data_IF_192447450482
#
_entry.id   IF_192447450482
#
_cell.length_a   1.000
_cell.length_b   1.000
_cell.length_c   1.000
_cell.angle_alpha   90.00
_cell.angle_beta   90.00
_cell.angle_gamma   90.00
#
_symmetry.space_group_name_H-M   'P 1'
#
loop_
_entity.id
_entity.type
_entity.pdbx_description
1 polymer ?
#
# COMPACT_ATOMS: atom_id res chain seq x y z
N UNK A 1 -19.73 27.06 20.22
CA UNK A 1 -19.61 26.99 18.76
C UNK A 1 -18.27 26.24 18.68
N UNK A 2 -19.30 24.96 17.98
CA UNK A 2 -18.05 23.75 17.88
C UNK A 2 -17.20 23.78 16.73
N UNK A 3 -16.23 23.93 16.74
CA UNK A 3 -15.01 23.92 15.70
C UNK A 3 -15.74 22.48 15.43
N UNK A 4 -15.77 22.28 13.93
CA UNK A 4 -15.98 21.19 13.00
C UNK A 4 -14.06 21.07 12.84
N UNK A 5 -13.54 20.04 13.87
CA UNK A 5 -12.70 19.43 13.18
C UNK A 5 -12.43 18.50 11.97
N UNK A 6 -11.80 19.20 11.04
CA UNK A 6 -12.14 18.41 9.68
C UNK A 6 -10.82 17.04 9.91
N UNK A 7 -11.81 15.80 10.07
CA UNK A 7 -10.95 14.54 10.22
C UNK A 7 -9.75 15.08 8.80
N UNK A 8 -8.30 14.71 9.17
CA UNK A 8 -7.42 14.91 7.95
C UNK A 8 -7.13 13.50 7.48
N UNK A 9 -7.62 13.67 6.47
CA UNK A 9 -7.48 12.33 5.66
C UNK A 9 -6.31 12.40 4.70
N UNK A 10 -5.43 11.07 4.84
CA UNK A 10 -4.25 10.99 3.70
C UNK A 10 -3.98 10.10 2.97
N UNK A 11 -3.81 10.40 1.50
CA UNK A 11 -3.58 9.37 0.64
C UNK A 11 -1.90 8.70 0.95
N UNK A 12 -1.52 7.56 0.89
CA UNK A 12 -0.09 6.91 1.07
C UNK A 12 -0.80 6.48 -0.07
N UNK A 13 0.64 6.52 -1.44
CA UNK A 13 0.88 5.57 -2.21
C UNK A 13 2.23 4.52 -1.76
N UNK A 14 1.60 3.12 -1.98
CA UNK A 14 2.47 2.08 -1.86
C UNK A 14 3.08 1.29 -3.08
N UNK A 15 3.44 0.64 -3.28
CA UNK A 15 4.37 -0.69 -4.13
C UNK A 15 4.52 -1.78 -3.61
N UNK A 16 3.77 -2.69 -3.90
CA UNK A 16 3.89 -3.78 -3.59
C UNK A 16 4.26 -4.80 -4.85
N UNK A 17 5.08 -6.20 -4.34
CA UNK A 17 5.84 -6.58 -5.15
C UNK A 17 5.63 -8.15 -5.10
N UNK A 18 5.25 -9.22 -6.30
CA UNK A 18 5.56 -10.55 -5.81
C UNK A 18 5.47 -11.00 -7.07
N UNK A 19 6.44 -12.73 -6.86
CA UNK A 19 6.54 -13.22 -7.87
C UNK A 19 5.62 -14.48 -8.04
N UNK A 20 4.41 -14.09 -7.45
CA UNK A 20 3.39 -15.53 -7.61
C UNK A 20 1.83 -14.57 -8.10
N UNK A 21 1.46 -13.44 -7.93
CA UNK A 21 0.06 -13.07 -8.14
C UNK A 21 0.48 -11.30 -8.04
N UNK A 22 -0.52 -10.88 -8.31
CA UNK A 22 -1.03 -9.19 -8.33
C UNK A 22 -1.77 -9.32 -6.90
N UNK A 23 -2.47 -9.98 -6.63
CA UNK A 23 -3.10 -10.32 -5.18
C UNK A 23 -1.95 -10.21 -3.79
N UNK A 24 -1.07 -11.11 -4.38
CA UNK A 24 0.39 -11.18 -3.15
C UNK A 24 1.13 -9.72 -3.34
N UNK A 25 0.95 -9.25 -4.67
CA UNK A 25 1.60 -7.70 -4.95
C UNK A 25 1.10 -6.63 -3.86
N UNK A 26 -0.33 -7.08 -3.81
CA UNK A 26 -1.12 -6.18 -3.01
C UNK A 26 -0.92 -6.44 -1.60
N UNK A 27 -1.51 -7.75 -1.19
CA UNK A 27 -0.52 -7.96 0.07
C UNK A 27 0.51 -7.77 0.89
N UNK A 28 1.73 -7.60 -0.14
CA UNK A 28 2.63 -7.06 -0.05
C UNK A 28 2.85 -5.65 0.07
N UNK A 29 2.22 -4.97 -0.43
CA UNK A 29 2.02 -3.30 -0.08
C UNK A 29 1.31 -3.00 1.10
N UNK A 30 0.19 -3.52 1.68
CA UNK A 30 -0.69 -3.23 2.83
C UNK A 30 0.26 -3.70 4.16
N UNK A 31 1.17 -5.36 3.88
CA UNK A 31 2.05 -5.90 4.97
C UNK A 31 3.09 -4.53 5.50
N UNK A 32 3.75 -3.80 4.00
CA UNK A 32 4.53 -2.75 4.45
C UNK A 32 4.17 -1.26 5.69
N UNK A 33 2.41 -0.92 4.95
CA UNK A 33 1.92 -0.51 6.23
C UNK A 33 1.70 -1.14 7.39
N UNK A 34 1.67 -2.14 7.55
CA UNK A 34 0.92 -2.76 8.48
C UNK A 34 2.13 -2.98 9.60
N UNK A 35 3.27 -3.32 9.60
CA UNK A 35 4.47 -3.96 10.15
C UNK A 35 5.42 -2.83 9.99
N UNK A 36 5.55 -1.90 11.38
CA UNK A 36 6.48 -1.15 12.06
C UNK A 36 8.20 -1.83 12.12
N UNK A 37 8.73 -1.96 10.84
CA UNK A 37 10.15 -2.60 11.20
C UNK A 37 10.70 -1.11 10.82
N UNK A 38 11.82 -0.96 11.59
CA UNK A 38 12.85 -0.08 11.79
C UNK A 38 13.06 1.08 10.45
N UNK A 39 12.50 2.22 10.12
CA UNK A 39 12.58 2.96 9.21
C UNK A 39 11.36 3.55 8.57
N UNK A 40 10.26 2.47 9.20
CA UNK A 40 8.61 2.98 8.55
C UNK A 40 7.60 3.59 9.87
N UNK A 41 8.17 4.13 10.67
CA UNK A 41 7.34 4.39 11.79
C UNK A 41 6.85 6.21 11.27
N UNK A 42 6.24 6.18 10.19
CA UNK A 42 6.02 7.51 9.27
C UNK A 42 4.67 7.99 10.48
N UNK A 43 4.07 7.10 10.81
CA UNK A 43 2.44 7.62 11.09
C UNK A 43 1.90 6.40 12.42
N UNK A 44 2.08 6.83 13.86
CA UNK A 44 1.46 5.63 14.70
C UNK A 44 -0.01 6.06 15.09
N UNK A 45 -0.16 7.40 14.69
CA UNK A 45 -2.19 7.33 14.63
C UNK A 45 -2.65 7.47 13.53
N UNK A 46 -2.63 6.37 12.19
CA UNK A 46 -3.01 6.49 11.13
C UNK A 46 -4.16 4.96 11.14
N UNK A 47 -5.53 5.48 10.86
CA UNK A 47 -6.37 3.87 10.69
C UNK A 47 -6.93 3.81 9.29
N UNK A 48 -6.21 2.91 9.24
CA UNK A 48 -6.41 2.58 7.30
C UNK A 48 -8.04 2.09 7.39
N UNK A 49 -8.80 2.98 6.00
CA UNK A 49 -9.89 2.93 6.10
C UNK A 49 -9.79 1.97 4.62
N UNK A 50 -9.48 2.25 3.41
CA UNK A 50 -9.80 1.67 2.41
C UNK A 50 -8.25 1.80 1.22
N UNK A 51 -8.53 1.36 0.41
CA UNK A 51 -6.96 1.40 -0.85
C UNK A 51 -7.67 1.42 -1.98
N UNK A 52 -7.21 1.73 -3.30
CA UNK A 52 -7.90 1.87 -4.62
C UNK A 52 -6.14 1.12 -5.57
N UNK A 53 -6.50 -0.07 -6.05
CA UNK A 53 -5.24 -0.34 -7.19
C UNK A 53 -5.60 0.58 -8.25
N UNK A 54 -4.27 1.45 -8.07
CA UNK A 54 -3.72 2.58 -9.29
C UNK A 54 -3.68 2.31 -10.50
N UNK A 55 -2.53 1.16 -10.17
CA UNK A 55 -1.48 0.86 -11.36
C UNK A 55 -1.26 -0.81 -10.92
N UNK A 56 -1.18 -1.57 -11.90
CA UNK A 56 -0.04 -2.99 -12.42
C UNK A 56 0.63 -3.02 -13.48
N UNK A 57 1.27 -3.83 -12.56
CA UNK A 57 2.48 -3.73 -14.04
C UNK A 57 3.37 -5.31 -13.49
N UNK A 58 4.43 -5.59 -14.52
CA UNK A 58 5.08 -6.98 -14.66
C UNK A 58 6.08 -6.70 -14.85
N UNK A 59 7.15 -7.67 -14.68
CA UNK A 59 8.42 -7.80 -15.73
C UNK A 59 8.33 -9.15 -16.19
N UNK A 60 8.57 -9.22 -17.66
CA UNK A 60 8.51 -10.75 -18.15
C UNK A 60 9.59 -11.09 -18.74
N UNK A 61 9.97 -12.15 -18.60
CA UNK A 61 11.19 -13.04 -18.85
C UNK A 61 10.83 -13.76 -20.15
N UNK A 62 11.55 -13.65 -21.90
CA UNK A 62 11.48 -13.83 -22.98
C UNK A 62 12.68 -14.80 -22.81
N UNK A 63 12.10 -16.44 -22.67
CA UNK A 63 12.99 -17.25 -22.94
C UNK A 63 13.48 -17.70 -24.42
N UNK A 64 14.31 -17.42 -25.13
CA UNK A 64 14.65 -17.20 -26.60
C UNK A 64 14.89 -18.72 -27.04
N UNK A 65 15.10 -20.00 -26.10
CA UNK A 65 15.27 -20.92 -26.67
C UNK A 65 14.30 -21.87 -26.61
N UNK A 66 13.01 -21.77 -25.40
CA UNK A 66 12.13 -22.09 -25.34
C UNK A 66 10.14 -21.54 -26.12
N UNK A 67 11.00 -20.61 -26.42
CA UNK A 67 10.24 -19.48 -27.01
C UNK A 67 8.85 -19.25 -26.72
N UNK A 68 8.98 -19.17 -25.06
CA UNK A 68 8.45 -18.51 -24.17
C UNK A 68 8.04 -17.26 -23.28
N UNK A 69 7.05 -16.41 -22.92
CA UNK A 69 6.96 -15.20 -22.07
C UNK A 69 6.49 -15.39 -21.06
N UNK A 70 7.17 -15.70 -20.11
CA UNK A 70 6.87 -16.16 -18.55
C UNK A 70 6.67 -14.73 -17.80
N UNK A 71 5.33 -14.44 -17.07
CA UNK A 71 5.61 -12.95 -15.65
C UNK A 71 6.78 -13.58 -14.72
N UNK A 72 7.22 -12.89 -14.57
CA UNK A 72 8.17 -13.31 -13.17
C UNK A 72 8.31 -12.69 -11.93
N UNK A 73 7.31 -11.38 -12.43
CA UNK A 73 7.17 -10.58 -11.31
C UNK A 73 5.79 -9.40 -11.37
N UNK A 74 5.23 -9.82 -10.11
CA UNK A 74 3.89 -8.95 -10.27
C UNK A 74 4.04 -7.46 -8.99
N UNK A 75 3.84 -6.69 -9.66
CA UNK A 75 3.79 -5.17 -9.06
C UNK A 75 2.89 -4.64 -8.91
N UNK A 76 2.00 -4.27 -7.67
CA UNK A 76 1.15 -3.53 -7.95
C UNK A 76 1.34 -2.00 -7.09
N UNK A 77 0.60 -0.90 -7.44
CA UNK A 77 1.12 0.52 -6.91
C UNK A 77 -0.30 0.46 -6.67
N UNK A 78 -0.95 0.81 -5.01
CA UNK A 78 -2.07 1.05 -4.39
C UNK A 78 -1.98 2.57 -3.90
N UNK A 79 -2.81 3.44 -3.59
CA UNK A 79 -3.59 4.25 -2.99
C UNK A 79 -4.05 3.83 -1.76
N UNK A 80 -3.91 4.49 -0.28
CA UNK A 80 -4.14 4.01 0.71
C UNK A 80 -4.80 5.45 1.16
N UNK A 81 -6.17 4.80 1.70
CA UNK A 81 -6.67 6.19 2.00
C UNK A 81 -6.33 6.16 4.03
N UNK A 82 -6.01 7.02 4.52
CA UNK A 82 -5.83 6.64 6.09
C UNK A 82 -6.39 7.89 6.90
N UNK A 83 -6.89 7.66 8.06
CA UNK A 83 -7.69 8.73 9.04
C UNK A 83 -6.38 9.16 10.00
N UNK A 84 -6.78 10.30 10.98
CA UNK A 84 -5.61 10.22 11.76
C UNK A 84 -6.77 10.14 12.88
N UNK A 85 -6.11 9.24 13.84
CA UNK A 85 -6.93 9.48 15.24
C UNK A 85 -6.43 10.23 15.69
N UNK A 86 -7.64 11.36 16.10
CA UNK A 86 -7.20 12.08 16.97
C UNK A 86 -7.53 11.56 18.45
N UNK A 87 -6.64 10.79 19.15
CA UNK A 87 -6.60 10.60 21.15
C UNK A 87 -7.21 11.99 21.43
N UNK A 88 -8.18 11.45 22.03
CA UNK A 88 -9.27 13.00 22.82
C UNK A 88 -8.22 13.05 24.10
N UNK A 89 -7.53 14.19 23.40
CA UNK A 89 -6.33 15.14 24.48
C UNK A 89 -7.35 16.13 25.22
N UNK A 90 -9.09 15.59 25.80
CA UNK A 90 -9.69 16.30 26.41
C UNK A 90 -9.30 16.18 28.26
N UNK A 91 -8.34 16.88 28.83
CA UNK A 91 -8.35 16.88 30.16
C UNK A 91 -7.83 16.30 31.32
#
# INVERSE_FOLDING_TARGET
MSQHHLEHSDILRVIGQSHKSFDDAVNSALQQLACPSHGHNHHPNLTFQSFEVVKLGGYLHHDKNDKSCVVTHFSATIDVTAVHDHGDDDH
#
